data_IF_192561563201
#
_entry.id   IF_192561563201
#
_cell.length_a   1.000
_cell.length_b   1.000
_cell.length_c   1.000
_cell.angle_alpha   90.00
_cell.angle_beta   90.00
_cell.angle_gamma   90.00
#
_symmetry.space_group_name_H-M   'P 1'
#
loop_
_entity.id
_entity.type
_entity.pdbx_description
1 polymer ?
#
# COMPACT_ATOMS: atom_id res chain seq x y z
N UNK A 1 33.20 22.12 6.83
CA UNK A 1 31.82 21.98 6.20
C UNK A 1 30.75 22.85 6.55
N UNK A 2 30.33 23.54 5.14
CA UNK A 2 29.05 24.52 5.38
C UNK A 2 27.64 23.38 5.14
N UNK A 3 26.94 23.82 5.94
CA UNK A 3 25.41 23.48 5.68
C UNK A 3 24.62 24.44 5.15
N UNK A 4 23.73 24.16 4.48
CA UNK A 4 22.62 24.74 3.78
C UNK A 4 21.40 24.17 4.63
N UNK A 5 21.27 24.49 5.81
CA UNK A 5 20.21 23.74 6.65
C UNK A 5 18.81 24.06 6.03
N UNK A 6 18.31 25.57 5.08
CA UNK A 6 17.10 26.04 4.40
C UNK A 6 16.92 24.08 3.26
N UNK A 7 18.07 24.39 3.04
CA UNK A 7 17.69 23.00 1.52
C UNK A 7 17.63 21.81 2.25
N UNK A 8 18.41 21.61 3.15
CA UNK A 8 18.70 20.53 3.62
C UNK A 8 17.08 19.76 4.33
N UNK A 9 16.70 20.96 5.21
CA UNK A 9 15.20 20.69 5.90
C UNK A 9 13.99 20.57 4.63
N UNK A 10 13.88 21.27 3.61
CA UNK A 10 13.42 21.33 2.14
C UNK A 10 13.17 19.74 1.83
N UNK A 11 14.85 18.87 2.04
CA UNK A 11 14.65 17.65 1.28
C UNK A 11 14.45 16.56 2.25
N UNK A 12 14.32 16.93 3.54
CA UNK A 12 14.02 16.21 4.49
C UNK A 12 12.33 16.23 4.14
N UNK A 13 11.77 17.09 4.37
CA UNK A 13 10.57 17.22 4.24
C UNK A 13 10.14 16.21 2.76
N UNK A 14 10.68 16.45 1.67
CA UNK A 14 10.53 15.23 0.50
C UNK A 14 10.48 13.96 0.80
N UNK A 15 11.91 13.33 1.37
CA UNK A 15 12.14 12.05 1.84
C UNK A 15 10.93 11.74 2.75
N UNK A 16 10.73 12.54 3.80
CA UNK A 16 9.49 12.09 4.90
C UNK A 16 8.29 12.00 4.30
N UNK A 17 8.03 12.77 3.35
CA UNK A 17 6.46 12.61 2.21
C UNK A 17 6.59 11.40 1.62
N UNK A 18 7.40 11.00 0.81
CA UNK A 18 7.69 10.20 0.28
C UNK A 18 8.04 8.72 1.12
N UNK A 19 8.60 8.91 2.27
CA UNK A 19 8.37 7.08 3.39
C UNK A 19 7.04 7.25 3.42
N UNK A 20 6.15 8.26 4.19
CA UNK A 20 4.88 8.26 4.68
C UNK A 20 4.04 7.65 3.50
N UNK A 21 4.46 8.13 2.42
CA UNK A 21 3.39 7.69 1.25
C UNK A 21 3.96 6.54 1.01
N UNK A 22 4.89 5.81 0.69
CA UNK A 22 5.23 4.31 0.85
C UNK A 22 4.36 3.79 1.18
N UNK A 23 4.52 3.35 3.33
CA UNK A 23 3.57 3.34 4.15
C UNK A 23 2.19 2.63 3.50
N UNK A 24 1.71 4.09 3.40
CA UNK A 24 0.46 4.43 2.77
C UNK A 24 -0.45 3.46 2.03
N UNK A 25 0.56 3.19 1.06
CA UNK A 25 0.05 2.85 0.19
C UNK A 25 0.57 1.44 -0.05
N UNK A 26 1.24 0.56 0.72
CA UNK A 26 1.86 -0.49 1.00
C UNK A 26 1.10 -1.11 2.11
N UNK A 27 0.77 -0.11 2.80
CA UNK A 27 -0.41 -0.98 4.51
C UNK A 27 -1.61 -0.83 4.39
N UNK A 28 -2.52 0.14 3.05
CA UNK A 28 -3.32 0.41 2.42
C UNK A 28 -4.25 0.23 3.76
N UNK A 29 -3.55 1.91 4.07
CA UNK A 29 -4.10 2.69 5.66
C UNK A 29 -4.59 4.07 5.00
N UNK A 30 -6.51 4.64 4.87
CA UNK A 30 -6.36 5.64 4.46
C UNK A 30 -5.98 6.91 5.78
N UNK A 31 -4.82 7.15 5.70
CA UNK A 31 -4.65 8.69 6.57
C UNK A 31 -4.76 9.75 5.80
N UNK A 32 -5.48 10.70 6.89
CA UNK A 32 -5.99 12.06 6.70
C UNK A 32 -4.40 12.96 6.40
N UNK A 33 -4.82 14.10 5.74
CA UNK A 33 -3.81 14.84 4.64
C UNK A 33 -3.16 15.21 6.56
N UNK A 34 -3.97 16.18 6.82
CA UNK A 34 -3.68 16.82 8.27
C UNK A 34 -2.41 15.75 9.42
N UNK A 35 -2.61 14.89 9.11
CA UNK A 35 -2.09 13.72 10.32
C UNK A 35 -0.83 13.65 9.65
N UNK A 36 -0.45 13.12 8.04
CA UNK A 36 1.04 12.94 7.28
C UNK A 36 1.39 14.14 7.66
N UNK A 37 0.67 15.62 7.14
CA UNK A 37 1.84 16.69 7.57
C UNK A 37 2.20 16.78 8.65
N UNK A 38 1.70 16.85 9.97
CA UNK A 38 2.30 16.66 11.50
C UNK A 38 3.22 15.97 11.32
N UNK A 39 3.07 14.68 10.73
CA UNK A 39 4.10 13.74 11.35
C UNK A 39 5.57 13.90 10.02
N UNK A 40 5.32 14.72 9.14
CA UNK A 40 5.95 15.22 8.08
C UNK A 40 6.97 16.15 9.16
N UNK A 41 6.48 16.88 9.69
CA UNK A 41 6.88 18.26 9.99
C UNK A 41 7.65 17.61 11.59
N UNK A 42 7.14 16.91 12.34
CA UNK A 42 7.93 16.36 13.59
C UNK A 42 9.14 15.11 13.52
N UNK A 43 9.44 14.66 11.89
CA UNK A 43 10.07 13.77 11.59
C UNK A 43 11.04 14.84 11.30
N UNK A 44 10.62 15.75 10.47
CA UNK A 44 12.08 16.97 10.02
C UNK A 44 12.98 17.54 11.20
N UNK A 45 12.47 17.46 12.59
CA UNK A 45 12.92 18.35 13.22
C UNK A 45 14.56 17.53 13.62
N UNK A 46 14.33 16.08 13.36
CA UNK A 46 16.17 15.44 13.42
C UNK A 46 16.90 16.33 12.50
N UNK A 47 16.81 17.53 12.17
CA UNK A 47 18.06 17.98 11.15
C UNK A 47 18.75 18.87 12.53
N UNK A 48 18.07 19.02 13.38
CA UNK A 48 18.82 19.79 14.55
C UNK A 48 19.94 18.83 15.48
N UNK A 49 19.70 17.55 15.27
CA UNK A 49 20.89 16.51 15.47
C UNK A 49 22.33 16.83 14.63
N UNK A 50 21.99 17.63 13.72
CA UNK A 50 23.65 18.16 12.23
C UNK A 50 24.32 18.62 14.15
N UNK A 51 23.86 19.23 14.81
CA UNK A 51 24.65 19.69 16.15
C UNK A 51 25.16 19.16 17.39
N UNK A 52 24.77 17.83 17.15
CA UNK A 52 24.75 16.88 18.25
C UNK A 52 25.97 16.28 18.26
N UNK A 53 26.62 15.27 18.99
CA UNK A 53 27.94 14.36 19.00
C UNK A 53 26.97 13.18 17.94
N UNK A 54 27.54 12.35 17.26
CA UNK A 54 27.21 10.78 16.38
C UNK A 54 26.50 9.83 17.30
N UNK A 55 26.67 10.08 18.34
CA UNK A 55 26.02 8.80 19.34
C UNK A 55 25.21 9.41 19.96
N UNK A 56 24.83 10.26 20.43
CA UNK A 56 23.79 11.12 20.55
C UNK A 56 22.78 11.11 20.03
N UNK A 57 22.81 11.48 18.61
CA UNK A 57 22.18 11.89 17.40
C UNK A 57 21.83 10.46 16.75
N UNK A 58 22.13 9.57 16.90
CA UNK A 58 21.72 8.24 16.19
C UNK A 58 20.83 7.55 17.70
N UNK A 59 20.83 7.73 18.55
CA UNK A 59 19.96 7.19 19.63
C UNK A 59 18.43 8.19 19.63
N UNK A 60 19.40 9.53 19.85
CA UNK A 60 17.99 10.49 19.66
C UNK A 60 17.14 10.07 18.72
N UNK A 61 17.34 9.68 17.19
CA UNK A 61 16.56 9.70 16.44
C UNK A 61 16.09 8.43 15.98
N UNK A 62 16.63 7.39 16.59
CA UNK A 62 15.92 6.22 16.52
C UNK A 62 14.61 6.13 18.15
N UNK A 63 14.82 6.98 18.88
CA UNK A 63 14.04 7.05 19.67
C UNK A 63 12.88 7.82 19.46
N UNK A 64 13.05 9.12 18.99
CA UNK A 64 12.14 10.43 18.06
C UNK A 64 11.23 9.22 17.06
N UNK A 65 11.66 8.21 16.00
CA UNK A 65 11.01 7.86 15.07
C UNK A 65 10.14 7.09 15.81
N UNK A 66 10.55 6.23 16.96
CA UNK A 66 9.83 5.20 17.34
C UNK A 66 9.16 5.55 18.16
N UNK A 67 9.14 6.70 18.98
CA UNK A 67 7.77 7.31 19.63
C UNK A 67 6.83 7.87 19.08
N UNK A 68 7.12 8.46 17.67
CA UNK A 68 6.18 9.33 16.78
C UNK A 68 5.41 7.81 16.10
N UNK A 69 5.93 6.71 15.49
CA UNK A 69 5.65 5.88 15.10
C UNK A 69 4.32 4.78 15.70
N UNK A 70 4.97 4.88 17.29
CA UNK A 70 4.15 3.83 18.06
C UNK A 70 2.73 4.88 18.88
N UNK A 71 3.04 6.58 18.73
CA UNK A 71 1.93 7.36 18.64
C UNK A 71 0.69 7.05 17.75
N UNK A 72 1.13 7.28 16.18
CA UNK A 72 0.53 7.62 15.28
C UNK A 72 0.00 5.84 14.75
N UNK A 73 0.93 4.72 14.76
CA UNK A 73 0.86 3.50 13.74
C UNK A 73 -0.24 2.52 14.91
N UNK A 74 0.33 2.64 16.61
CA UNK A 74 -0.32 1.82 17.15
C UNK A 74 0.68 0.25 17.13
N UNK A 75 -0.60 -0.72 17.03
CA UNK A 75 -0.13 -1.82 16.37
C UNK A 75 0.93 -1.77 15.88
N UNK A 76 0.61 -1.76 14.60
CA UNK A 76 1.41 -1.54 13.41
C UNK A 76 2.42 -0.64 13.18
N UNK A 77 2.93 -0.18 14.41
CA UNK A 77 3.83 1.00 13.94
C UNK A 77 5.35 0.36 13.80
N UNK A 78 5.56 -0.84 13.98
CA UNK A 78 6.95 -1.84 13.39
C UNK A 78 6.52 -1.35 11.76
N UNK A 79 6.12 -2.18 11.10
CA UNK A 79 5.45 -2.31 9.68
C UNK A 79 6.00 -0.85 8.95
N UNK A 80 5.14 -0.19 9.75
CA UNK A 80 5.23 1.58 8.96
C UNK A 80 6.58 2.06 9.33
N UNK A 81 7.25 1.65 10.34
CA UNK A 81 8.83 1.91 11.12
C UNK A 81 9.71 1.37 10.29
N UNK A 82 9.52 0.46 9.60
CA UNK A 82 10.69 -0.83 8.82
C UNK A 82 10.45 0.22 7.17
N UNK A 83 9.25 0.32 6.77
CA UNK A 83 8.86 0.55 5.29
C UNK A 83 9.44 1.99 5.30
N UNK A 84 9.29 2.75 6.30
CA UNK A 84 9.65 4.04 6.65
C UNK A 84 11.35 4.41 6.25
N UNK A 85 11.94 3.59 7.18
CA UNK A 85 13.50 3.27 7.17
C UNK A 85 13.85 2.83 5.84
N UNK A 86 13.55 1.99 4.94
CA UNK A 86 13.72 1.39 3.67
C UNK A 86 13.69 2.28 2.28
N UNK A 87 12.70 2.91 2.70
CA UNK A 87 12.40 4.36 1.82
C UNK A 87 13.88 5.36 2.02
N UNK A 88 14.08 6.04 3.21
CA UNK A 88 14.80 6.91 3.93
C UNK A 88 15.93 5.97 3.33
N UNK A 89 16.16 5.13 3.69
CA UNK A 89 18.02 4.41 3.24
C UNK A 89 18.40 4.61 1.50
N UNK A 90 16.78 4.19 0.99
CA UNK A 90 17.10 4.23 -0.73
C UNK A 90 17.15 5.41 -1.33
N UNK A 91 16.47 6.34 -0.60
CA UNK A 91 16.56 7.93 -1.29
C UNK A 91 18.32 8.17 -0.42
N UNK A 92 18.78 8.20 0.49
CA UNK A 92 20.09 8.87 1.17
C UNK A 92 20.90 7.96 0.19
N UNK A 93 20.90 6.60 -0.44
CA UNK A 93 21.54 5.80 -1.31
C UNK A 93 22.00 6.98 -2.47
N UNK A 94 20.40 7.03 -2.91
CA UNK A 94 20.79 7.45 -4.35
C UNK A 94 21.55 9.19 -4.70
N UNK A 95 20.63 9.65 -3.48
CA UNK A 95 21.30 10.74 -3.33
C UNK A 95 22.46 11.08 -3.10
N UNK A 96 23.13 10.48 -2.39
CA UNK A 96 24.32 10.32 -1.90
C UNK A 96 25.35 9.53 -3.50
N UNK A 97 24.85 9.20 -4.12
CA UNK A 97 26.11 8.59 -5.21
C UNK A 97 25.74 9.47 -6.19
N UNK A 98 24.65 10.22 -6.71
CA UNK A 98 24.62 11.27 -7.61
C UNK A 98 25.21 12.14 -7.43
N UNK A 99 25.31 12.96 -5.85
CA UNK A 99 25.14 14.25 -5.64
C UNK A 99 26.57 14.17 -4.28
N UNK A 100 27.70 12.95 -4.65
CA UNK A 100 28.37 12.82 -3.28
C UNK A 100 29.46 14.07 -3.02
N UNK A 101 29.82 15.23 -4.19
CA UNK A 101 30.45 16.54 -3.52
C UNK A 101 29.71 17.30 -3.16
N UNK A 102 28.43 17.29 -3.24
CA UNK A 102 27.38 18.32 -2.96
C UNK A 102 26.61 18.18 -1.44
N UNK A 103 27.33 16.68 -1.17
CA UNK A 103 26.18 16.38 0.17
C UNK A 103 27.20 15.61 0.73
N UNK A 104 26.53 15.53 2.16
CA UNK A 104 27.09 14.83 2.77
C UNK A 104 26.31 14.26 3.79
N UNK A 105 26.43 13.72 4.78
CA UNK A 105 26.34 12.43 6.37
C UNK A 105 26.54 13.09 7.23
N UNK A 106 26.44 14.15 7.94
CA UNK A 106 26.43 14.29 9.46
C UNK A 106 25.60 14.11 10.27
N UNK A 107 26.14 13.11 11.56
CA UNK A 107 25.49 12.41 12.86
C UNK A 107 24.39 11.56 11.99
N UNK A 108 24.11 10.98 10.60
CA UNK A 108 23.03 10.02 10.48
C UNK A 108 22.08 11.13 9.91
N UNK A 109 22.12 12.37 9.67
CA UNK A 109 21.49 13.11 8.99
C UNK A 109 21.81 13.62 7.38
N UNK A 110 21.18 13.37 6.45
CA UNK A 110 21.63 13.48 5.04
C UNK A 110 21.67 15.27 5.08
N UNK A 111 22.87 15.88 4.59
CA UNK A 111 22.04 17.26 4.31
C UNK A 111 22.96 18.03 2.89
N UNK A 112 22.89 18.81 2.83
CA UNK A 112 22.93 19.55 1.43
C UNK A 112 24.54 20.73 2.04
N UNK A 113 25.50 20.77 1.27
CA UNK A 113 26.89 21.31 1.57
C UNK A 113 27.57 22.17 0.59
N UNK A 114 26.21 22.35 -0.67
CA UNK A 114 26.96 23.20 -1.66
C UNK A 114 25.42 23.72 -2.05
N UNK A 115 25.15 24.60 -2.43
CA UNK A 115 23.56 24.91 -3.49
C UNK A 115 23.27 24.25 -4.77
N UNK A 116 24.45 23.82 -5.62
CA UNK A 116 23.93 22.76 -6.66
C UNK A 116 23.42 21.23 -5.82
N UNK A 117 23.62 20.77 -4.52
CA UNK A 117 22.99 19.82 -4.42
C UNK A 117 21.88 19.90 -3.96
N UNK A 118 20.73 21.17 -4.15
CA UNK A 118 19.78 21.55 -4.28
C UNK A 118 19.29 20.43 -5.57
N UNK A 119 19.65 19.99 -6.40
CA UNK A 119 18.93 18.83 -7.45
C UNK A 119 19.03 17.38 -6.70
N UNK A 120 18.80 17.48 -5.84
CA UNK A 120 18.46 16.01 -5.24
C UNK A 120 17.12 16.06 -5.00
N UNK A 121 16.27 17.34 -4.53
CA UNK A 121 15.24 17.20 -5.16
C UNK A 121 13.89 16.81 -6.49
N UNK A 122 15.25 16.71 -6.90
CA UNK A 122 14.35 16.00 -8.36
C UNK A 122 14.35 13.86 -7.81
N UNK A 123 15.57 13.93 -7.68
CA UNK A 123 15.71 12.48 -7.42
C UNK A 123 14.37 12.43 -5.93
N UNK A 124 14.58 13.11 -5.22
CA UNK A 124 13.11 12.16 -3.91
C UNK A 124 11.99 12.90 -5.06
N UNK A 125 11.65 13.43 -6.34
CA UNK A 125 9.94 13.59 -6.69
C UNK A 125 10.22 12.58 -7.73
N UNK A 126 11.75 11.43 -8.11
CA UNK A 126 11.37 10.43 -9.17
C UNK A 126 11.32 9.38 -8.33
N UNK A 127 11.58 9.33 -7.41
CA UNK A 127 11.13 8.07 -6.31
C UNK A 127 10.00 8.17 -5.71
N UNK A 128 9.87 9.30 -5.67
CA UNK A 128 7.98 9.27 -5.01
C UNK A 128 7.06 8.56 -5.78
N UNK A 129 7.03 9.83 -7.14
CA UNK A 129 6.47 8.84 -8.34
C UNK A 129 6.72 7.57 -8.62
N UNK A 130 7.94 6.69 -8.25
CA UNK A 130 7.83 5.33 -9.16
C UNK A 130 7.55 4.49 -8.06
N UNK A 131 7.30 5.12 -6.79
CA UNK A 131 6.37 4.32 -5.83
C UNK A 131 4.79 3.88 -6.50
N UNK A 132 4.40 4.73 -7.21
CA UNK A 132 2.74 5.20 -7.90
C UNK A 132 3.15 4.33 -9.05
N UNK A 133 3.98 4.07 -9.65
CA UNK A 133 4.33 3.76 -11.35
C UNK A 133 4.94 2.04 -10.70
N UNK A 134 5.68 1.69 -10.04
CA UNK A 134 5.51 0.48 -9.27
C UNK A 134 4.61 -0.31 -9.33
N UNK A 135 3.29 0.00 -8.46
CA UNK A 135 2.01 0.00 -8.27
C UNK A 135 1.69 -0.39 -9.19
N UNK A 136 1.10 0.19 -10.63
CA UNK A 136 0.74 0.49 -11.66
C UNK A 136 1.24 -0.66 -12.89
N UNK A 137 2.72 -0.97 -12.44
CA UNK A 137 3.29 -1.91 -12.76
C UNK A 137 3.28 -3.37 -12.64
N UNK A 138 2.88 -3.44 -11.24
CA UNK A 138 2.94 -4.84 -10.72
C UNK A 138 0.87 -5.39 -10.73
N UNK A 139 0.34 -4.10 -10.93
CA UNK A 139 -1.37 -3.94 -11.56
C UNK A 139 -1.18 -4.48 -13.11
N UNK A 140 -0.27 -4.15 -13.81
CA UNK A 140 -0.26 -4.67 -15.28
C UNK A 140 0.68 -5.88 -15.41
N UNK A 141 1.18 -6.09 -14.97
CA UNK A 141 2.39 -7.22 -15.08
C UNK A 141 1.53 -8.82 -14.52
N UNK A 142 0.65 -8.45 -13.24
CA UNK A 142 0.25 -9.84 -12.69
C UNK A 142 -1.96 -9.68 -12.90
N UNK A 143 -2.08 -9.09 -13.80
CA UNK A 143 -3.36 -8.44 -14.61
C UNK A 143 -4.15 -8.11 -13.58
N UNK A 144 -4.20 -7.79 -12.62
CA UNK A 144 -4.46 -7.29 -11.57
C UNK A 144 -6.11 -6.34 -11.87
N UNK A 145 -5.74 -5.55 -12.92
CA UNK A 145 -6.83 -4.48 -13.49
C UNK A 145 -7.56 -5.68 -13.64
N UNK A 146 -7.25 -6.57 -14.86
CA UNK A 146 -8.15 -7.89 -15.76
C UNK A 146 -8.50 -8.26 -15.08
N UNK A 147 -8.83 -8.77 -13.42
CA UNK A 147 -9.86 -9.06 -12.93
C UNK A 147 -11.31 -9.18 -12.83
N UNK A 148 -11.37 -7.96 -13.48
CA UNK A 148 -12.65 -7.47 -13.74
C UNK A 148 -13.32 -7.94 -14.98
N UNK A 149 -14.28 -8.92 -14.97
CA UNK A 149 -14.45 -9.38 -16.17
C UNK A 149 -15.89 -9.13 -16.19
N UNK A 150 -16.84 -9.48 -17.17
CA UNK A 150 -18.16 -9.73 -17.42
C UNK A 150 -18.15 -11.15 -17.40
N UNK A 151 -19.03 -11.42 -15.94
CA UNK A 151 -19.23 -12.54 -16.29
C UNK A 151 -20.88 -13.34 -16.08
N UNK A 152 -21.74 -14.32 -16.71
CA UNK A 152 -23.29 -14.71 -15.90
C UNK A 152 -22.75 -14.84 -15.04
N UNK A 153 -23.32 -14.31 -13.98
CA UNK A 153 -23.70 -15.19 -12.91
C UNK A 153 -25.17 -15.48 -12.70
N UNK A 154 -25.54 -16.63 -12.32
CA UNK A 154 -26.84 -17.43 -12.40
C UNK A 154 -26.71 -17.95 -10.70
N UNK A 155 -28.14 -17.80 -10.59
CA UNK A 155 -28.44 -18.17 -9.16
C UNK A 155 -29.95 -18.47 -9.16
N UNK A 156 -30.20 -19.81 -8.88
CA UNK A 156 -32.04 -19.88 -9.15
C UNK A 156 -32.28 -20.04 -10.40
N UNK A 157 -33.13 -19.21 -10.81
CA UNK A 157 -33.75 -18.59 -12.17
C UNK A 157 -33.14 -17.32 -12.48
N UNK A 158 -32.31 -16.50 -12.22
CA UNK A 158 -31.97 -15.57 -12.44
C UNK A 158 -30.58 -15.69 -12.80
N UNK A 159 -30.22 -14.98 -14.40
CA UNK A 159 -29.45 -14.97 -14.68
C UNK A 159 -28.91 -13.68 -15.03
N UNK A 160 -28.01 -13.22 -14.66
CA UNK A 160 -27.31 -11.51 -15.15
C UNK A 160 -25.93 -11.59 -15.47
N UNK A 161 -25.64 -10.91 -16.79
CA UNK A 161 -24.31 -10.20 -16.92
C UNK A 161 -23.80 -9.16 -15.85
N UNK A 162 -22.62 -9.64 -15.04
CA UNK A 162 -22.22 -8.58 -13.76
C UNK A 162 -20.96 -8.98 -14.07
N UNK A 163 -20.17 -7.58 -13.66
CA UNK A 163 -18.80 -7.47 -13.34
C UNK A 163 -18.17 -7.44 -12.20
N UNK A 164 -17.67 -9.11 -12.12
CA UNK A 164 -17.12 -9.60 -11.14
C UNK A 164 -15.66 -10.05 -11.24
N UNK A 165 -14.82 -9.66 -9.73
CA UNK A 165 -13.33 -9.54 -9.62
C UNK A 165 -13.27 -11.01 -9.90
N UNK A 166 -12.78 -11.59 -10.80
CA UNK A 166 -12.48 -13.36 -10.96
C UNK A 166 -11.21 -14.02 -10.66
N UNK A 167 -11.01 -14.38 -8.84
CA UNK A 167 -9.86 -15.20 -8.87
C UNK A 167 -10.10 -16.76 -9.54
N UNK A 168 -9.39 -17.43 -10.26
CA UNK A 168 -9.34 -18.18 -10.73
C UNK A 168 -9.49 -19.68 -10.23
N UNK A 169 -9.30 -19.84 -9.13
CA UNK A 169 -9.38 -20.05 -7.93
C UNK A 169 -8.12 -20.71 -7.72
N UNK A 170 -7.03 -20.70 -8.43
CA UNK A 170 -5.30 -20.88 -7.95
C UNK A 170 -5.23 -19.96 -6.19
N UNK A 171 -6.20 -18.21 -5.94
CA UNK A 171 -5.49 -18.00 -5.35
C UNK A 171 -6.34 -17.61 -3.70
N UNK A 172 -7.46 -17.80 -3.95
CA UNK A 172 -8.96 -18.07 -2.96
C UNK A 172 -9.78 -18.92 -3.43
N UNK A 173 -9.95 -20.32 -2.02
CA UNK A 173 -10.97 -21.09 -2.23
C UNK A 173 -11.50 -21.05 -0.85
N UNK A 174 -12.69 -21.62 -1.26
CA UNK A 174 -13.74 -22.16 0.20
C UNK A 174 -14.24 -23.27 -0.70
N UNK A 175 -14.02 -24.15 0.35
CA UNK A 175 -14.08 -25.50 0.48
C UNK A 175 -13.70 -26.33 -1.33
N UNK A 176 -12.45 -25.17 -1.67
CA UNK A 176 -11.57 -25.72 -2.46
C UNK A 176 -12.78 -25.11 -4.30
N UNK A 177 -13.63 -24.71 -4.12
CA UNK A 177 -13.96 -24.22 -4.74
C UNK A 177 -13.77 -22.27 -5.20
N UNK A 178 -13.51 -22.09 -6.27
CA UNK A 178 -13.64 -21.05 -6.69
C UNK A 178 -13.95 -19.56 -6.11
N UNK A 179 -13.27 -18.42 -5.54
CA UNK A 179 -14.23 -17.38 -4.68
C UNK A 179 -14.21 -16.14 -5.97
N UNK A 180 -15.23 -15.28 -5.98
CA UNK A 180 -15.71 -14.38 -6.93
C UNK A 180 -15.83 -13.42 -5.94
N UNK A 181 -15.66 -11.91 -6.40
CA UNK A 181 -15.75 -10.61 -5.40
C UNK A 181 -16.78 -9.36 -6.74
N UNK A 182 -18.01 -9.37 -5.60
CA UNK A 182 -18.61 -8.67 -6.21
C UNK A 182 -19.15 -7.54 -5.71
N UNK A 183 -19.52 -6.31 -6.45
CA UNK A 183 -20.41 -5.28 -5.31
C UNK A 183 -21.36 -5.24 -5.47
N UNK A 184 -22.19 -4.75 -4.00
CA UNK A 184 -23.55 -4.91 -3.35
C UNK A 184 -24.42 -4.32 -4.46
N UNK A 185 -25.44 -4.68 -4.72
CA UNK A 185 -26.27 -4.13 -5.83
C UNK A 185 -26.02 -4.97 -7.54
N UNK A 186 -25.00 -5.45 -7.52
CA UNK A 186 -24.45 -5.43 -8.96
C UNK A 186 -25.37 -7.18 -9.48
N UNK A 187 -26.16 -7.80 -8.51
CA UNK A 187 -26.82 -9.16 -8.11
C UNK A 187 -27.65 -9.11 -7.55
N UNK A 188 -29.24 -9.41 -7.25
CA UNK A 188 -29.97 -9.47 -6.33
C UNK A 188 -30.04 -11.07 -5.21
N UNK A 189 -29.45 -11.50 -4.98
CA UNK A 189 -28.49 -12.26 -4.52
C UNK A 189 -29.97 -12.99 -3.48
N UNK A 190 -30.59 -14.06 -3.32
CA UNK A 190 -31.59 -14.17 -2.71
C UNK A 190 -31.40 -15.24 -1.41
N UNK A 191 -31.92 -14.91 -0.46
CA UNK A 191 -31.35 -15.56 0.97
C UNK A 191 -30.90 -16.97 1.18
N UNK A 192 -31.47 -17.30 0.23
CA UNK A 192 -31.15 -18.95 -0.38
C UNK A 192 -29.89 -19.60 -0.53
N UNK A 193 -29.63 -18.53 -1.41
CA UNK A 193 -27.65 -18.25 -1.41
C UNK A 193 -27.10 -18.43 -0.89
N UNK A 194 -27.43 -17.68 0.02
CA UNK A 194 -26.36 -17.34 1.38
C UNK A 194 -25.57 -18.47 1.98
N UNK A 195 -24.52 -18.59 2.15
CA UNK A 195 -23.70 -19.73 2.98
C UNK A 195 -22.88 -19.04 3.83
N UNK A 196 -23.24 -19.86 5.21
CA UNK A 196 -22.47 -19.27 6.18
C UNK A 196 -21.01 -19.92 6.22
N UNK A 197 -19.93 -19.64 5.97
CA UNK A 197 -18.68 -19.99 5.94
C UNK A 197 -17.62 -19.99 7.17
N UNK A 198 -17.81 -20.96 7.96
CA UNK A 198 -17.22 -21.44 8.83
C UNK A 198 -15.28 -20.62 9.69
N UNK A 199 -14.89 -20.47 8.26
CA UNK A 199 -13.46 -20.38 8.61
C UNK A 199 -13.49 -18.44 8.49
N UNK A 200 -13.06 -17.84 9.29
CA UNK A 200 -12.79 -16.15 8.90
C UNK A 200 -11.72 -16.01 7.99
N UNK A 201 -12.72 -15.56 6.61
CA UNK A 201 -12.20 -15.32 5.49
C UNK A 201 -11.11 -13.76 5.63
N UNK A 202 -9.52 -13.72 5.47
CA UNK A 202 -8.77 -12.69 6.31
C UNK A 202 -9.15 -11.54 5.24
N UNK A 203 -9.78 -10.87 5.16
CA UNK A 203 -10.62 -10.21 3.98
C UNK A 203 -9.95 -8.80 4.12
N UNK A 204 -9.46 -7.94 3.96
CA UNK A 204 -8.58 -6.75 4.08
C UNK A 204 -10.00 -5.66 4.35
N UNK A 205 -10.78 -6.18 3.66
CA UNK A 205 -12.31 -5.03 3.15
C UNK A 205 -13.58 -5.47 3.74
N UNK A 206 -14.53 -4.97 4.41
CA UNK A 206 -15.99 -5.50 4.94
C UNK A 206 -16.60 -5.57 3.77
N UNK A 207 -16.98 -7.39 4.05
CA UNK A 207 -18.07 -7.99 3.30
C UNK A 207 -19.21 -7.66 4.22
N UNK A 208 -20.21 -8.26 3.10
CA UNK A 208 -21.97 -8.12 3.88
C UNK A 208 -22.04 -9.53 3.74
N UNK A 209 -21.91 -10.57 3.02
CA UNK A 209 -22.14 -11.79 2.72
C UNK A 209 -22.07 -12.73 2.24
N UNK A 210 -21.68 -14.24 1.85
CA UNK A 210 -20.88 -14.94 0.99
C UNK A 210 -22.44 -15.51 0.49
N UNK A 211 -22.06 -15.84 -0.92
CA UNK A 211 -23.52 -16.74 -1.64
C UNK A 211 -22.78 -17.55 -2.61
N UNK A 212 -23.63 -18.79 -2.83
CA UNK A 212 -23.34 -20.07 -3.83
C UNK A 212 -23.75 -19.69 -5.17
N UNK A 213 -22.63 -19.57 -5.94
CA UNK A 213 -23.26 -19.17 -7.59
C UNK A 213 -22.92 -19.99 -8.54
N UNK A 214 -23.20 -20.01 -9.49
CA UNK A 214 -22.89 -20.86 -11.26
C UNK A 214 -22.36 -19.26 -12.06
N UNK A 215 -21.17 -19.77 -11.96
CA UNK A 215 -20.03 -18.68 -12.91
C UNK A 215 -20.14 -19.01 -14.22
N UNK A 216 -20.41 -18.79 -15.39
CA UNK A 216 -20.32 -18.49 -16.85
C UNK A 216 -19.27 -17.58 -17.18
N UNK A 217 -17.92 -17.35 -17.89
CA UNK A 217 -16.89 -16.78 -18.89
C UNK A 217 -17.10 -16.72 -20.07
N UNK A 218 -18.24 -16.23 -20.62
CA UNK A 218 -18.06 -16.30 -21.62
C UNK A 218 -19.21 -17.28 -22.24
N UNK A 219 -19.37 -16.62 -24.14
CA UNK A 219 -19.96 -17.54 -24.45
C UNK A 219 -19.67 -18.79 -24.74
N UNK A 220 -20.52 -19.60 -24.82
CA UNK A 220 -20.00 -21.20 -24.82
C UNK A 220 -18.72 -21.93 -24.19
N UNK A 221 -18.53 -21.21 -22.61
CA UNK A 221 -18.13 -22.17 -21.76
C UNK A 221 -18.88 -22.90 -20.68
N UNK A 222 -18.36 -24.06 -20.25
CA UNK A 222 -19.58 -24.62 -19.21
C UNK A 222 -19.42 -23.48 -17.81
N UNK A 223 -20.42 -23.89 -17.18
CA UNK A 223 -20.54 -23.29 -16.13
C UNK A 223 -20.24 -23.81 -14.90
N UNK A 224 -19.40 -23.39 -13.85
CA UNK A 224 -18.78 -23.86 -13.08
C UNK A 224 -19.07 -23.33 -11.29
N UNK A 225 -19.39 -24.33 -10.55
CA UNK A 225 -19.83 -23.93 -9.00
C UNK A 225 -18.42 -22.66 -8.16
N UNK A 226 -18.72 -21.27 -8.24
CA UNK A 226 -18.22 -20.38 -7.29
C UNK A 226 -18.76 -19.76 -5.74
N UNK A 227 -18.25 -19.26 -5.18
CA UNK A 227 -18.58 -18.75 -4.15
C UNK A 227 -18.43 -17.14 -4.46
N UNK A 228 -19.58 -16.53 -4.21
CA UNK A 228 -19.67 -14.69 -4.46
C UNK A 228 -19.59 -13.97 -2.86
N UNK A 229 -18.09 -13.03 -2.67
CA UNK A 229 -18.16 -12.20 -2.14
C UNK A 229 -19.15 -11.15 -2.05
N UNK A 230 -19.77 -10.60 -1.57
CA UNK A 230 -20.36 -9.36 -1.74
C UNK A 230 -19.92 -8.43 -0.85
N UNK A 231 -19.28 -7.64 -1.31
CA UNK A 231 -18.60 -6.07 -0.43
C UNK A 231 -19.86 -4.88 -0.68
N UNK A 232 -19.18 -4.35 -0.18
CA UNK A 232 -19.94 -3.14 0.34
C UNK A 232 -19.52 -2.15 -1.12
N UNK A 233 -20.63 -0.97 -1.05
CA UNK A 233 -20.38 -0.44 -2.21
C UNK A 233 -19.39 0.72 -2.41
N UNK A 234 -18.97 1.18 -1.13
CA UNK A 234 -17.86 2.05 -0.66
C UNK A 234 -16.42 1.34 -0.85
N UNK A 235 -16.25 0.33 -0.87
CA UNK A 235 -14.97 -0.49 -1.41
C UNK A 235 -14.31 -0.36 -2.79
N UNK A 236 -13.08 0.41 -2.26
CA UNK A 236 -12.51 -0.06 -3.96
C UNK A 236 -11.55 -0.95 -3.94
N UNK A 237 -12.06 -2.01 -4.98
CA UNK A 237 -11.16 -3.29 -5.22
C UNK A 237 -9.82 -3.33 -6.16
N UNK A 238 -9.06 -3.49 -5.66
CA UNK A 238 -7.72 -3.49 -6.37
C UNK A 238 -7.39 -4.71 -6.63
N UNK A 239 -7.02 -5.60 -7.49
CA UNK A 239 -6.53 -6.88 -7.58
C UNK A 239 -5.54 -6.91 -6.67
N UNK A 240 -4.67 -6.56 -6.65
CA UNK A 240 -3.66 -6.80 -5.22
C UNK A 240 -4.27 -7.34 -4.16
N UNK A 241 -4.95 -6.32 -3.58
CA UNK A 241 -6.24 -6.89 -2.29
C UNK A 241 -6.74 -8.25 -2.36
N UNK A 242 -7.29 -8.90 -3.93
CA UNK A 242 -7.28 -10.08 -4.06
C UNK A 242 -6.52 -10.90 -3.96
N UNK A 243 -5.43 -10.84 -4.38
CA UNK A 243 -3.80 -11.62 -4.39
C UNK A 243 -3.42 -11.31 -3.27
N UNK A 244 -2.93 -10.55 -1.74
CA UNK A 244 -2.66 -10.52 -1.25
C UNK A 244 -2.90 -12.00 -0.13
N UNK A 245 -4.36 -12.09 -0.02
CA UNK A 245 -4.90 -13.87 0.49
C UNK A 245 -3.98 -15.24 0.36
N UNK A 246 -3.39 -14.82 -1.12
CA UNK A 246 -2.48 -15.94 -1.54
C UNK A 246 -1.23 -15.90 -0.69
N UNK A 247 -0.36 -15.01 -0.71
CA UNK A 247 0.70 -15.64 0.31
C UNK A 247 0.61 -15.78 1.76
N UNK A 248 -0.49 -14.86 2.26
CA UNK A 248 -1.15 -15.00 4.35
C UNK A 248 -1.43 -16.25 4.64
N UNK A 249 -1.97 -17.67 3.39
CA UNK A 249 -2.23 -18.52 3.54
C UNK A 249 -1.08 -20.03 3.60
N UNK A 250 0.30 -19.49 3.52
CA UNK A 250 1.18 -20.57 3.88
C UNK A 250 1.24 -20.58 5.68
#
# INVERSE_FOLDING_TARGET
>A
MKIYLDLSFINLILVNLGGLHLGKKVIVREEKFYRSVILVVFLSFRLVYVYFNPILSYTLSILLDTLIFVIFYRKEFFKHLILYYSYLSICTFFEHLMFKDETAIRNGVFVISEPIGAWVYLIDLVLYFSVDLSILIVDRLFHLKDFKMDVLLSSGTISRQVKAYYDSGNTMTIEKSPVIFVKKGAFDFTKKDEVYVPVPLNIPFKYEKICKVLVSCGAGKESYFAYAVVISEKENLYGCDCLLNVFLRR
#
